data_IF_987932859151
#
_entry.id   IF_987932859151
#
_cell.length_a   1.000
_cell.length_b   1.000
_cell.length_c   1.000
_cell.angle_alpha   90.00
_cell.angle_beta   90.00
_cell.angle_gamma   90.00
#
_symmetry.space_group_name_H-M   'P 1'
#
loop_
_entity.id
_entity.type
_entity.pdbx_description
1 polymer ?
#
# COMPACT_ATOMS: atom_id res chain seq x y z
N UNK A 1 22.47 -30.99 -35.99
CA UNK A 1 22.73 -30.08 -34.00
C UNK A 1 23.54 -29.02 -34.84
N UNK A 2 22.85 -27.54 -34.56
CA UNK A 2 23.38 -26.37 -34.80
C UNK A 2 24.18 -25.75 -33.82
N UNK A 3 24.95 -25.36 -33.76
CA UNK A 3 25.83 -24.37 -32.95
C UNK A 3 25.66 -23.36 -32.01
N UNK A 4 24.44 -22.93 -32.27
CA UNK A 4 24.02 -21.47 -31.78
C UNK A 4 23.67 -21.93 -30.63
N UNK A 5 23.05 -23.23 -30.14
CA UNK A 5 22.47 -23.33 -28.21
C UNK A 5 23.24 -23.41 -27.71
N UNK A 6 25.13 -23.48 -27.72
CA UNK A 6 25.78 -23.30 -26.57
C UNK A 6 26.33 -22.38 -26.29
N UNK A 7 26.17 -20.80 -26.46
CA UNK A 7 26.11 -19.68 -25.99
C UNK A 7 25.72 -18.90 -25.27
N UNK A 8 24.17 -19.43 -24.94
CA UNK A 8 22.79 -19.26 -24.34
C UNK A 8 23.17 -19.85 -22.93
N UNK A 9 23.64 -20.59 -22.85
CA UNK A 9 24.06 -21.58 -21.48
C UNK A 9 25.21 -21.02 -20.43
N UNK A 10 26.18 -20.29 -21.60
CA UNK A 10 27.46 -19.66 -20.62
C UNK A 10 27.26 -18.13 -20.17
N UNK A 11 26.17 -17.74 -20.28
CA UNK A 11 26.08 -16.77 -19.63
C UNK A 11 24.88 -16.04 -18.58
N UNK A 12 24.86 -17.52 -17.95
CA UNK A 12 23.94 -17.12 -17.25
C UNK A 12 24.75 -17.45 -15.49
N UNK A 13 25.74 -18.14 -15.37
CA UNK A 13 26.41 -18.29 -14.50
C UNK A 13 27.80 -17.14 -13.46
N UNK A 14 27.28 -16.17 -13.67
CA UNK A 14 28.24 -15.11 -13.08
C UNK A 14 27.77 -13.83 -12.06
N UNK A 15 26.42 -14.47 -11.49
CA UNK A 15 25.89 -13.01 -10.50
C UNK A 15 25.41 -14.32 -9.25
N UNK A 16 26.55 -14.70 -8.73
CA UNK A 16 26.08 -15.58 -7.34
C UNK A 16 27.50 -15.13 -6.83
N UNK A 17 27.19 -14.49 -5.53
CA UNK A 17 28.58 -14.00 -4.33
C UNK A 17 28.81 -12.89 -4.13
N UNK A 18 28.24 -12.06 -3.87
CA UNK A 18 28.22 -10.65 -2.80
C UNK A 18 27.67 -10.84 -2.16
N UNK A 19 27.64 -12.28 -0.73
CA UNK A 19 27.24 -12.39 0.45
C UNK A 19 27.78 -11.15 1.42
N UNK A 20 27.15 -9.78 2.00
CA UNK A 20 27.79 -9.51 2.52
C UNK A 20 28.13 -10.96 3.71
N UNK A 21 29.04 -10.57 5.04
CA UNK A 21 29.03 -11.31 6.19
C UNK A 21 28.12 -11.11 7.37
N UNK A 22 27.07 -12.07 7.27
CA UNK A 22 25.92 -11.82 8.48
C UNK A 22 26.26 -11.85 9.52
N UNK A 23 26.77 -11.09 10.16
CA UNK A 23 26.25 -11.35 11.53
C UNK A 23 25.50 -11.93 12.08
N UNK A 24 25.45 -13.07 13.37
CA UNK A 24 25.08 -13.78 13.51
C UNK A 24 23.82 -12.84 14.45
N UNK A 25 22.27 -13.13 14.45
CA UNK A 25 21.52 -12.17 14.81
C UNK A 25 21.43 -12.10 16.46
N UNK A 26 21.84 -11.45 17.34
CA UNK A 26 21.75 -11.66 18.78
C UNK A 26 20.03 -11.34 18.76
N UNK A 27 19.29 -12.48 19.79
CA UNK A 27 17.98 -11.99 20.20
C UNK A 27 17.30 -11.44 20.23
N UNK A 28 15.99 -11.26 20.21
CA UNK A 28 15.15 -9.81 19.97
C UNK A 28 15.83 -8.90 21.30
N UNK A 29 16.19 -8.29 21.12
CA UNK A 29 16.24 -7.23 22.26
C UNK A 29 15.25 -5.89 22.26
N UNK A 30 14.16 -5.74 22.83
CA UNK A 30 13.05 -5.15 22.79
C UNK A 30 12.97 -4.12 23.19
N UNK A 31 14.15 -3.28 22.86
CA UNK A 31 14.34 -2.17 23.29
C UNK A 31 13.73 -1.41 24.84
N UNK A 32 13.83 -0.73 25.98
CA UNK A 32 13.23 0.08 26.48
C UNK A 32 13.01 1.07 26.59
N UNK A 33 11.93 2.20 25.73
CA UNK A 33 11.41 3.06 25.14
C UNK A 33 12.22 4.33 25.77
N UNK A 34 12.30 5.35 24.96
CA UNK A 34 13.14 6.28 25.78
C UNK A 34 12.28 7.62 26.31
N UNK A 35 12.61 7.70 27.26
CA UNK A 35 12.03 8.81 28.43
C UNK A 35 11.08 10.23 27.54
N UNK A 36 10.09 10.64 27.45
CA UNK A 36 9.84 11.42 26.79
C UNK A 36 10.00 12.73 27.12
N UNK A 37 11.06 13.25 26.76
CA UNK A 37 10.98 14.75 27.02
C UNK A 37 10.40 15.77 25.50
N UNK A 38 8.99 15.89 25.35
CA UNK A 38 8.87 16.57 24.71
C UNK A 38 9.34 17.88 23.94
N UNK A 39 9.74 17.91 23.05
CA UNK A 39 10.19 19.40 22.18
C UNK A 39 9.62 19.05 20.32
N UNK A 40 8.64 20.24 20.61
CA UNK A 40 8.11 19.87 19.18
C UNK A 40 8.18 19.45 17.49
N UNK A 41 7.90 18.33 17.32
CA UNK A 41 8.53 17.52 16.18
C UNK A 41 8.27 18.54 14.99
N UNK A 42 9.59 18.53 14.17
CA UNK A 42 9.74 19.26 13.11
C UNK A 42 9.29 18.13 11.80
N UNK A 43 7.95 17.68 12.27
CA UNK A 43 7.71 16.83 10.85
C UNK A 43 8.84 15.68 10.63
N UNK A 44 9.46 15.14 11.50
CA UNK A 44 10.54 14.02 11.19
C UNK A 44 9.78 13.36 11.85
N UNK A 45 10.35 12.26 10.81
CA UNK A 45 9.31 10.76 11.21
C UNK A 45 10.08 10.11 12.31
N UNK A 46 9.67 9.76 13.42
CA UNK A 46 10.48 8.97 14.29
C UNK A 46 10.79 7.59 14.06
N UNK A 47 11.82 7.42 14.14
CA UNK A 47 12.49 6.18 13.99
C UNK A 47 12.02 5.52 15.16
N UNK A 48 11.73 4.14 14.22
CA UNK A 48 11.39 3.24 15.66
C UNK A 48 12.30 2.21 16.67
N UNK A 49 11.92 2.62 17.50
CA UNK A 49 13.10 2.36 18.76
C UNK A 49 13.13 0.98 19.05
N UNK A 50 12.00 -0.30 18.30
CA UNK A 50 11.99 -1.38 18.47
C UNK A 50 12.24 -2.36 16.68
N UNK A 51 13.25 -2.95 16.34
CA UNK A 51 13.42 -3.69 15.64
C UNK A 51 12.22 -4.98 15.17
N UNK A 52 10.99 -4.68 15.74
CA UNK A 52 10.05 -6.24 15.59
C UNK A 52 9.35 -4.99 14.76
N UNK A 53 9.16 -5.07 13.18
CA UNK A 53 8.62 -5.43 12.09
C UNK A 53 7.62 -6.55 12.31
N UNK A 54 6.03 -6.27 12.10
CA UNK A 54 5.44 -6.69 12.08
C UNK A 54 4.39 -7.38 10.91
N UNK A 55 4.00 -8.34 9.91
CA UNK A 55 3.13 -8.09 8.88
C UNK A 55 1.75 -7.95 9.72
N UNK A 56 0.63 -7.23 9.08
CA UNK A 56 -0.56 -7.20 9.49
C UNK A 56 -1.43 -8.63 8.98
N UNK A 57 -1.90 -8.88 10.51
CA UNK A 57 -2.35 -10.10 9.68
C UNK A 57 -3.97 -9.51 9.18
N UNK A 58 -5.10 -10.65 8.58
CA UNK A 58 -6.17 -10.44 7.54
C UNK A 58 -6.98 -9.16 8.46
N UNK A 59 -7.19 -9.85 9.46
CA UNK A 59 -8.44 -8.87 10.46
C UNK A 59 -7.71 -7.43 10.66
N UNK A 60 -6.32 -7.21 11.05
CA UNK A 60 -5.89 -6.05 11.01
C UNK A 60 -5.41 -5.20 9.63
N UNK A 61 -5.02 -5.55 8.65
CA UNK A 61 -5.30 -5.30 7.54
C UNK A 61 -6.69 -4.22 6.82
N UNK A 62 -7.77 -5.41 7.06
CA UNK A 62 -8.58 -4.73 6.80
C UNK A 62 -9.27 -3.98 7.36
N UNK A 63 -9.43 -3.68 8.77
CA UNK A 63 -9.87 -2.88 9.94
C UNK A 63 -8.50 -1.45 9.54
N UNK A 64 -7.25 -1.51 9.21
CA UNK A 64 -6.45 -0.57 9.05
C UNK A 64 -7.06 0.15 7.34
N UNK A 65 -7.35 -0.43 6.73
CA UNK A 65 -7.86 0.12 5.29
C UNK A 65 -9.04 0.50 5.04
N UNK A 66 -9.87 -0.08 5.64
CA UNK A 66 -11.51 0.82 5.99
C UNK A 66 -11.20 1.83 6.72
N UNK A 67 -10.04 1.89 7.56
CA UNK A 67 -10.58 3.50 8.82
C UNK A 67 -9.48 4.11 7.84
N UNK A 68 -8.53 4.12 7.16
CA UNK A 68 -7.42 4.89 6.13
C UNK A 68 -8.94 5.12 5.37
N UNK A 69 -9.40 4.79 4.25
CA UNK A 69 -10.08 5.17 3.53
C UNK A 69 -12.06 5.57 4.04
N UNK A 70 -12.21 5.57 5.36
CA UNK A 70 -13.19 6.02 5.72
C UNK A 70 -14.12 4.74 4.84
N UNK A 71 -13.84 3.58 4.99
CA UNK A 71 -14.85 2.71 4.28
C UNK A 71 -15.53 1.76 5.38
N UNK A 72 -17.02 1.21 5.12
CA UNK A 72 -17.19 -0.08 5.87
C UNK A 72 -16.48 -1.62 5.91
N UNK A 73 -15.71 -2.01 6.46
CA UNK A 73 -14.65 -3.26 6.25
C UNK A 73 -15.01 -4.24 5.08
N UNK A 74 -16.54 -4.54 5.32
CA UNK A 74 -17.24 -5.48 4.49
C UNK A 74 -16.84 -4.57 2.92
N UNK A 75 -16.85 -3.40 2.91
CA UNK A 75 -16.90 -3.16 1.28
C UNK A 75 -15.02 -2.47 0.96
N UNK A 76 -14.23 -3.06 2.19
CA UNK A 76 -12.87 -3.24 1.45
C UNK A 76 -12.35 -3.56 0.52
N UNK A 77 -13.00 -4.63 0.34
CA UNK A 77 -12.67 -5.85 -0.44
C UNK A 77 -13.54 -7.16 -0.84
N UNK A 78 -14.64 -7.21 -1.65
CA UNK A 78 -15.05 -8.31 -2.27
C UNK A 78 -15.01 -8.70 -3.06
N UNK A 79 -15.06 -10.56 -3.20
CA UNK A 79 -14.73 -11.39 -4.13
C UNK A 79 -15.94 -11.68 -5.37
N UNK A 80 -16.09 -11.65 -6.06
CA UNK A 80 -17.09 -11.58 -6.94
C UNK A 80 -18.50 -10.32 -6.33
N UNK A 81 -18.29 -9.64 -5.76
CA UNK A 81 -19.14 -8.62 -5.36
C UNK A 81 -19.80 -8.99 -3.96
N UNK A 82 -19.46 -10.07 -3.51
CA UNK A 82 -20.67 -10.18 -1.92
C UNK A 82 -19.64 -10.95 -1.30
N UNK A 83 -18.32 -11.57 -1.58
CA UNK A 83 -17.61 -12.37 -0.47
C UNK A 83 -16.60 -11.77 0.16
N UNK A 84 -16.14 -11.32 1.55
CA UNK A 84 -15.19 -10.68 2.12
C UNK A 84 -13.82 -11.32 1.27
N UNK A 85 -12.94 -10.67 1.01
CA UNK A 85 -11.69 -11.29 0.23
C UNK A 85 -10.60 -11.62 1.08
N UNK A 86 -10.38 -10.56 1.97
CA UNK A 86 -9.55 -11.28 3.01
C UNK A 86 -9.81 -12.16 3.89
N UNK A 87 -11.42 -12.47 4.27
CA UNK A 87 -11.51 -13.48 5.23
C UNK A 87 -12.10 -15.21 4.67
N UNK A 88 -12.49 -15.19 3.36
CA UNK A 88 -13.04 -16.26 2.87
C UNK A 88 -11.59 -16.51 1.47
N UNK A 89 -11.08 -15.83 0.92
CA UNK A 89 -10.49 -16.02 -0.21
C UNK A 89 -8.93 -16.10 -0.11
N UNK A 90 -8.47 -15.06 0.53
CA UNK A 90 -7.34 -14.67 0.99
C UNK A 90 -6.41 -14.75 2.65
N UNK A 91 -7.52 -15.59 3.29
CA UNK A 91 -7.44 -15.38 4.34
C UNK A 91 -5.86 -15.81 4.95
N UNK A 92 -5.13 -17.39 4.46
CA UNK A 92 -4.39 -18.04 4.44
C UNK A 92 -3.48 -17.58 4.01
N UNK A 93 -3.25 -16.48 2.76
CA UNK A 93 -1.99 -16.07 2.37
C UNK A 93 -2.00 -14.27 2.92
N UNK A 94 -2.78 -13.59 3.31
CA UNK A 94 -2.64 -12.70 4.67
C UNK A 94 -2.09 -13.40 5.86
N UNK A 95 -1.53 -14.80 6.18
CA UNK A 95 -1.02 -15.19 7.50
C UNK A 95 -2.31 -15.92 8.31
N UNK A 96 -3.27 -15.70 7.61
CA UNK A 96 -4.80 -16.41 8.54
C UNK A 96 -4.58 -17.98 8.66
N UNK A 97 -5.76 -18.18 8.94
CA UNK A 97 -6.07 -19.76 9.51
C UNK A 97 -7.30 -20.15 8.58
N UNK A 98 -7.74 -21.76 8.16
CA UNK A 98 -8.83 -22.15 7.17
C UNK A 98 -9.11 -23.37 7.70
N UNK A 99 -9.65 -23.53 8.93
CA UNK A 99 -9.53 -24.95 9.70
C UNK A 99 -10.65 -26.30 9.16
N UNK A 100 -11.76 -24.93 8.16
CA UNK A 100 -12.85 -25.95 8.09
C UNK A 100 -13.02 -26.39 6.14
N UNK A 101 -11.79 -25.48 5.66
CA UNK A 101 -11.91 -25.67 4.36
C UNK A 101 -10.66 -26.84 3.82
N UNK A 102 -9.80 -26.33 4.15
CA UNK A 102 -8.28 -26.85 4.31
C UNK A 102 -7.31 -27.25 5.50
N UNK A 103 -8.39 -27.75 6.18
CA UNK A 103 -7.58 -28.08 8.04
C UNK A 103 -6.40 -27.51 8.08
N UNK A 104 -6.19 -26.07 7.92
CA UNK A 104 -4.58 -25.42 8.20
C UNK A 104 -5.75 -24.70 9.94
N UNK A 105 -5.08 -24.94 10.89
CA UNK A 105 -5.07 -24.59 12.01
C UNK A 105 -3.81 -23.76 12.66
N UNK A 106 -3.21 -23.17 12.36
CA UNK A 106 -2.01 -22.67 12.63
C UNK A 106 -1.06 -21.74 11.75
N UNK A 107 -0.91 -20.38 11.63
CA UNK A 107 -0.50 -19.71 10.41
C UNK A 107 0.97 -20.64 9.70
N UNK A 108 0.87 -20.06 8.38
CA UNK A 108 2.47 -20.09 8.32
C UNK A 108 3.75 -20.22 8.68
N UNK A 109 4.80 -19.92 8.80
CA UNK A 109 5.71 -19.61 9.63
C UNK A 109 6.54 -18.62 9.04
N UNK A 110 6.01 -18.57 7.45
CA UNK A 110 6.65 -17.51 6.97
C UNK A 110 5.39 -16.59 6.04
N UNK A 111 5.76 -15.83 5.32
CA UNK A 111 4.84 -14.88 4.40
C UNK A 111 5.20 -15.64 2.81
N UNK A 112 3.80 -16.47 2.03
CA UNK A 112 3.87 -16.51 0.67
C UNK A 112 4.56 -15.74 0.14
N UNK A 113 4.70 -16.18 -1.10
CA UNK A 113 4.94 -15.87 -2.39
C UNK A 113 3.75 -14.71 -2.99
N UNK A 114 2.77 -15.30 -2.44
CA UNK A 114 1.21 -14.85 -3.38
C UNK A 114 0.88 -13.62 -2.10
N UNK A 115 1.41 -13.31 -1.35
CA UNK A 115 0.64 -12.21 -0.44
C UNK A 115 1.32 -10.98 -0.70
N UNK A 116 1.94 -10.44 -1.62
CA UNK A 116 2.45 -9.28 -1.94
C UNK A 116 1.16 -8.88 -3.10
N UNK A 117 1.06 -9.73 -3.57
CA UNK A 117 -0.41 -10.11 -4.57
C UNK A 117 -1.76 -9.72 -4.48
N UNK A 118 -1.89 -10.43 -3.15
CA UNK A 118 -3.04 -10.14 -2.10
C UNK A 118 -3.00 -8.80 -1.72
N UNK A 119 -2.40 -8.22 -1.41
CA UNK A 119 -2.25 -6.79 -1.08
C UNK A 119 -2.20 -5.56 -1.70
N UNK A 120 -2.00 -6.18 -3.09
CA UNK A 120 -2.58 -5.55 -3.98
C UNK A 120 -3.15 -5.38 -4.28
N UNK A 121 -4.54 -6.04 -4.20
CA UNK A 121 -5.90 -6.62 -4.53
C UNK A 121 -6.93 -5.95 -3.82
N UNK A 122 -6.03 -6.06 -2.61
CA UNK A 122 -6.90 -5.51 -1.43
C UNK A 122 -6.84 -3.91 -1.56
N UNK A 123 -5.96 -3.97 -1.29
CA UNK A 123 -5.58 -1.98 -1.63
C UNK A 123 -6.33 -1.42 -3.15
N UNK A 124 -5.99 -2.20 -4.07
CA UNK A 124 -6.35 -1.27 -4.92
C UNK A 124 -7.83 -1.75 -5.16
N UNK A 125 -8.77 -2.71 -4.81
CA UNK A 125 -10.35 -2.76 -4.13
C UNK A 125 -10.58 -1.58 -4.08
N UNK A 126 -10.05 -1.77 -2.97
CA UNK A 126 -10.54 -0.22 -1.44
C UNK A 126 -10.64 0.81 -2.18
N UNK A 127 -9.17 1.21 -2.97
CA UNK A 127 -9.17 2.58 -3.27
C UNK A 127 -10.22 2.67 -4.89
N UNK A 128 -10.49 1.94 -5.12
CA UNK A 128 -11.54 2.08 -6.13
C UNK A 128 -12.92 1.99 -5.64
N UNK A 129 -13.29 1.63 -4.63
CA UNK A 129 -14.45 2.20 -3.94
C UNK A 129 -14.49 3.49 -3.23
N UNK A 130 -13.57 3.87 -2.48
CA UNK A 130 -13.15 5.06 -2.18
C UNK A 130 -13.58 6.25 -3.08
N UNK A 131 -12.96 6.04 -3.95
CA UNK A 131 -12.23 6.98 -5.35
C UNK A 131 -13.74 7.29 -6.06
N UNK A 132 -14.45 6.12 -6.21
CA UNK A 132 -16.06 6.23 -6.71
C UNK A 132 -17.00 7.16 -5.67
N UNK A 133 -16.90 6.87 -4.74
CA UNK A 133 -17.70 7.45 -3.80
C UNK A 133 -17.37 8.73 -3.38
N UNK A 134 -16.39 9.09 -3.42
CA UNK A 134 -15.70 10.86 -3.35
C UNK A 134 -16.04 11.31 -4.61
N UNK A 135 -16.14 10.56 -5.71
CA UNK A 135 -16.69 11.41 -7.03
C UNK A 135 -18.14 11.64 -7.26
N UNK A 136 -18.59 10.74 -6.69
CA UNK A 136 -19.92 10.64 -6.39
C UNK A 136 -20.61 11.53 -6.02
N UNK A 137 -20.13 12.24 -4.82
CA UNK A 137 -20.45 13.09 -3.64
C UNK A 137 -19.43 13.76 -3.60
N UNK A 138 -18.56 14.62 -4.31
CA UNK A 138 -17.47 15.62 -4.04
C UNK A 138 -17.83 16.58 -2.57
N UNK A 139 -18.93 16.97 -1.93
CA UNK A 139 -19.20 17.43 -1.38
C UNK A 139 -19.12 16.64 0.05
N UNK A 140 -19.07 15.45 -0.04
CA UNK A 140 -18.88 14.52 0.76
C UNK A 140 -17.61 13.87 1.14
N UNK A 141 -16.80 14.02 0.10
CA UNK A 141 -15.59 13.50 -0.23
C UNK A 141 -14.39 12.85 0.69
N UNK A 142 -14.26 11.96 1.29
CA UNK A 142 -13.31 11.86 2.41
C UNK A 142 -11.64 12.07 2.48
N UNK A 143 -11.49 11.20 1.47
CA UNK A 143 -10.25 11.69 0.89
C UNK A 143 -9.68 12.33 -0.18
N UNK A 144 -10.42 12.42 -1.26
CA UNK A 144 -9.96 13.60 -1.76
C UNK A 144 -10.92 14.86 -2.32
N UNK A 145 -11.53 15.48 -0.98
CA UNK A 145 -12.03 16.28 -0.92
C UNK A 145 -11.58 17.32 -1.47
N UNK A 146 -12.36 18.44 -1.94
CA UNK A 146 -11.70 19.74 -3.15
C UNK A 146 -11.09 19.30 -3.96
N UNK A 147 -10.97 18.31 -4.56
CA UNK A 147 -10.27 18.10 -6.08
C UNK A 147 -11.56 18.20 -7.41
N UNK A 148 -10.94 19.26 -8.06
CA UNK A 148 -11.71 19.28 -9.25
C UNK A 148 -11.19 18.67 -10.35
N UNK A 149 -11.90 18.28 -11.27
CA UNK A 149 -11.80 17.73 -12.35
C UNK A 149 -12.24 18.86 -13.69
N UNK A 150 -11.49 18.78 -14.77
CA UNK A 150 -11.16 19.40 -15.95
C UNK A 150 -12.76 18.81 -16.77
N UNK A 151 -13.30 19.69 -17.52
CA UNK A 151 -14.04 19.31 -18.91
C UNK A 151 -13.28 18.28 -19.57
N UNK A 152 -11.88 17.32 -19.59
CA UNK A 152 -11.65 16.32 -20.30
C UNK A 152 -11.33 15.39 -18.64
N UNK A 153 -11.44 15.65 -17.50
CA UNK A 153 -11.50 14.40 -16.80
C UNK A 153 -10.37 14.12 -15.84
N UNK A 154 -9.42 15.09 -15.86
CA UNK A 154 -8.12 15.70 -15.45
C UNK A 154 -8.23 16.61 -14.25
N UNK A 155 -6.83 16.57 -13.31
CA UNK A 155 -6.78 17.50 -12.49
C UNK A 155 -6.69 18.41 -12.78
N UNK A 156 -7.96 19.96 -12.08
CA UNK A 156 -7.82 20.63 -13.12
C UNK A 156 -6.30 21.69 -12.30
N UNK A 157 -5.94 21.52 -11.24
CA UNK A 157 -5.01 22.38 -10.60
C UNK A 157 -4.11 21.21 -10.01
N UNK A 158 -3.40 20.19 -10.93
CA UNK A 158 -2.06 19.44 -10.57
C UNK A 158 -0.91 19.58 -9.67
N UNK A 159 -0.85 20.73 -9.33
CA UNK A 159 0.25 21.60 -8.71
C UNK A 159 -0.55 22.05 -7.50
N UNK A 160 -1.44 22.15 -7.60
CA UNK A 160 -2.48 23.19 -6.69
C UNK A 160 -2.60 22.42 -5.19
N UNK A 161 -2.58 23.63 -4.28
CA UNK A 161 -3.29 23.33 -3.09
C UNK A 161 -3.80 21.98 -2.85
N UNK A 162 -5.37 21.53 -3.69
CA UNK A 162 -6.26 20.54 -2.93
C UNK A 162 -5.29 19.50 -3.84
N UNK A 163 -4.55 19.11 -4.04
CA UNK A 163 -3.61 17.98 -4.78
C UNK A 163 -2.69 17.97 -3.67
N UNK A 164 -1.83 18.58 -2.90
CA UNK A 164 -0.83 18.57 -1.69
C UNK A 164 -1.99 18.21 -0.57
N UNK A 165 -2.93 18.53 -0.20
CA UNK A 165 -3.75 18.00 0.89
C UNK A 165 -4.38 17.17 0.76
N UNK A 166 -5.07 16.61 -0.97
CA UNK A 166 -5.25 15.10 -1.12
C UNK A 166 -4.09 14.12 -0.53
N UNK A 167 -2.79 14.57 -1.29
CA UNK A 167 -1.89 13.38 -0.75
C UNK A 167 -1.45 13.25 0.95
N UNK A 168 -1.56 14.56 1.58
CA UNK A 168 -1.33 14.96 3.33
C UNK A 168 -2.55 13.85 3.83
N UNK A 169 -3.38 14.07 3.30
CA UNK A 169 -4.95 13.38 3.80
C UNK A 169 -4.74 11.74 3.63
N UNK A 170 -4.14 11.11 2.51
CA UNK A 170 -3.58 10.11 2.55
C UNK A 170 -2.89 9.40 3.00
N UNK A 171 -1.67 10.04 3.92
CA UNK A 171 -0.38 9.57 4.16
C UNK A 171 -0.78 9.76 5.96
N UNK A 172 -1.24 10.92 6.27
CA UNK A 172 -1.88 10.97 7.19
C UNK A 172 -2.81 9.69 8.11
N UNK A 173 -3.50 9.87 6.69
CA UNK A 173 -4.80 8.71 7.49
C UNK A 173 -4.33 6.90 7.31
N UNK A 174 -3.63 6.62 6.18
CA UNK A 174 -2.86 5.43 6.08
C UNK A 174 -1.73 4.77 7.14
N UNK A 175 -0.75 6.23 7.11
CA UNK A 175 0.89 5.95 7.37
C UNK A 175 1.04 6.79 8.91
N UNK A 176 0.14 7.84 9.19
CA UNK A 176 -0.22 8.19 10.34
C UNK A 176 1.10 9.60 10.96
N UNK A 177 1.35 10.34 9.52
CA UNK A 177 2.51 10.91 9.16
C UNK A 177 2.57 12.06 7.84
N UNK A 178 2.98 13.23 7.90
CA UNK A 178 3.13 13.85 6.68
C UNK A 178 3.95 13.34 5.68
N UNK A 179 3.50 13.56 4.31
CA UNK A 179 4.39 13.36 3.74
C UNK A 179 5.83 14.02 3.25
N UNK A 180 6.39 13.25 2.63
CA UNK A 180 7.74 14.19 2.55
C UNK A 180 8.07 15.10 1.28
N UNK A 181 8.60 15.99 0.97
CA UNK A 181 8.54 16.66 -0.66
C UNK A 181 8.93 15.82 -1.66
N UNK A 182 9.70 14.78 -1.47
CA UNK A 182 9.20 13.84 -2.35
C UNK A 182 8.72 13.00 -2.66
N UNK A 183 7.75 12.42 -1.63
CA UNK A 183 7.01 11.40 -2.21
C UNK A 183 5.37 12.56 -2.67
N UNK A 184 5.60 13.94 -2.13
CA UNK A 184 4.48 14.87 -2.76
C UNK A 184 4.73 15.14 -4.29
N UNK A 185 5.84 15.23 -4.70
CA UNK A 185 6.48 15.38 -5.89
C UNK A 185 6.15 14.40 -6.64
N UNK A 186 6.60 13.27 -6.37
CA UNK A 186 6.54 11.83 -6.79
C UNK A 186 5.24 11.80 -7.46
N UNK A 187 3.93 11.83 -6.47
CA UNK A 187 2.77 12.05 -6.76
C UNK A 187 1.79 12.93 -7.22
N UNK A 188 2.22 13.91 -7.08
CA UNK A 188 1.77 15.11 -8.44
C UNK A 188 2.67 14.94 -9.07
N UNK A 189 3.68 14.53 -10.20
CA UNK A 189 4.40 14.05 -11.44
C UNK A 189 3.78 12.82 -11.62
N UNK A 190 2.90 11.85 -10.96
CA UNK A 190 2.05 10.77 -11.81
C UNK A 190 0.73 11.19 -12.29
N UNK A 191 0.48 12.30 -11.91
CA UNK A 191 -0.76 13.02 -12.74
C UNK A 191 -0.14 13.31 -14.50
N UNK A 192 0.75 13.42 -14.64
CA UNK A 192 1.32 13.95 -15.86
C UNK A 192 1.48 12.63 -16.70
N UNK A 193 2.19 11.92 -15.58
CA UNK A 193 2.45 10.24 -16.65
C UNK A 193 1.40 9.58 -17.03
N UNK A 194 0.05 9.50 -16.19
CA UNK A 194 -1.38 9.29 -16.02
C UNK A 194 -1.79 9.80 -17.92
N UNK A 195 -1.59 11.23 -17.53
CA UNK A 195 -2.31 11.84 -19.03
C UNK A 195 -1.41 11.27 -20.14
N UNK A 196 -0.33 11.10 -20.24
CA UNK A 196 0.40 10.58 -21.26
C UNK A 196 0.12 9.26 -21.41
N UNK A 197 -0.31 8.42 -20.87
CA UNK A 197 -0.76 7.43 -21.68
C UNK A 197 -2.62 7.79 -22.38
N UNK A 198 -2.99 8.64 -21.97
CA UNK A 198 -4.36 8.72 -23.38
C UNK A 198 -5.30 8.12 -22.49
N UNK A 199 -5.46 7.40 -21.39
CA UNK A 199 -6.71 7.47 -20.36
C UNK A 199 -7.77 8.42 -20.33
N UNK A 200 -9.22 8.05 -20.59
CA UNK A 200 -10.68 8.57 -20.49
C UNK A 200 -10.80 9.65 -19.10
N UNK A 201 -10.20 8.88 -18.25
CA UNK A 201 -10.51 9.53 -16.90
C UNK A 201 -9.15 9.94 -16.22
N UNK A 202 -8.38 10.33 -16.39
CA UNK A 202 -6.74 10.37 -15.94
C UNK A 202 -6.84 11.50 -14.52
N UNK A 203 -7.97 11.57 -14.22
CA UNK A 203 -7.82 12.70 -12.49
C UNK A 203 -8.64 11.20 -11.89
N UNK A 204 -9.28 10.43 -12.16
CA UNK A 204 -9.45 8.98 -11.51
C UNK A 204 -8.71 8.24 -11.12
N UNK A 205 -7.95 8.26 -12.73
CA UNK A 205 -7.20 7.03 -12.46
C UNK A 205 -5.55 7.56 -11.39
N UNK A 206 -5.37 8.91 -11.47
CA UNK A 206 -4.75 9.45 -10.47
C UNK A 206 -4.98 9.27 -8.90
N UNK A 207 -6.26 9.22 -8.73
CA UNK A 207 -6.52 9.22 -7.48
C UNK A 207 -6.45 7.55 -6.93
N UNK A 208 -6.80 6.92 -7.69
CA UNK A 208 -6.76 5.30 -7.55
C UNK A 208 -4.87 5.13 -7.16
N UNK A 209 -4.35 5.81 -8.26
CA UNK A 209 -3.11 5.23 -8.54
C UNK A 209 -2.16 5.72 -6.91
N UNK A 210 -2.51 7.11 -6.51
CA UNK A 210 -1.82 7.51 -5.32
C UNK A 210 -2.27 6.89 -4.25
N UNK A 211 -3.58 6.79 -3.89
CA UNK A 211 -4.17 5.70 -2.71
C UNK A 211 -3.89 4.40 -2.87
N UNK A 212 -3.62 3.58 -3.78
CA UNK A 212 -2.77 2.26 -4.01
C UNK A 212 -1.40 2.23 -3.83
N UNK A 213 -0.65 3.26 -3.87
CA UNK A 213 0.56 3.31 -4.28
C UNK A 213 1.12 3.38 -2.58
N UNK A 214 -0.08 4.60 -1.68
CA UNK A 214 0.61 4.48 -0.52
C UNK A 214 -0.10 3.39 0.37
N UNK A 215 -1.40 2.85 -0.01
CA UNK A 215 -1.79 1.77 1.13
C UNK A 215 -1.11 0.56 0.83
N UNK A 216 -0.52 -0.25 -0.21
CA UNK A 216 0.26 -1.13 -1.12
C UNK A 216 1.79 -0.91 -0.51
N UNK A 217 2.14 0.35 0.27
CA UNK A 217 3.43 0.21 0.66
C UNK A 217 3.90 -0.67 2.15
N UNK A 218 4.96 -1.04 1.99
CA UNK A 218 5.44 -1.75 3.43
C UNK A 218 4.97 -0.75 4.39
N UNK A 219 4.90 0.31 4.49
CA UNK A 219 5.06 1.05 5.68
C UNK A 219 3.48 0.80 6.52
N UNK A 220 2.60 1.06 4.99
CA UNK A 220 1.18 0.57 5.50
C UNK A 220 0.74 -0.84 6.12
N UNK A 221 1.36 -1.73 5.43
CA UNK A 221 1.43 -3.63 5.64
C UNK A 221 1.78 -3.91 6.71
N UNK A 222 2.99 -3.20 7.53
CA UNK A 222 3.79 -3.50 8.48
C UNK A 222 3.64 -2.35 9.92
N UNK A 223 3.49 -3.31 10.53
CA UNK A 223 3.20 -2.16 12.42
C UNK A 223 4.61 -2.62 13.22
#
# INVERSE_FOLDING_TARGET
MRPDFLRVLLLSSACVLSACPASSPSGPDAGTPPDDAGTGSTGEVAPSSRNSLRFKNPEQLTAHVAAALSLPPEQVCNELGLYPCTTYVHSVALGGVEPYGVGLYEPLTSTGVTTPIVIDRVALAACVQRVSLDLATPGEASVFKGLELDAQGRLANREGAPVRDAITSLYQRALLRDPKETEVGALSQLATEIESKGTQTPGRDWMIASCFAVLSSAESVFF
#
